data_IF_237207849268
#
_entry.id   IF_237207849268
#
_cell.length_a   1.000
_cell.length_b   1.000
_cell.length_c   1.000
_cell.angle_alpha   90.00
_cell.angle_beta   90.00
_cell.angle_gamma   90.00
#
_symmetry.space_group_name_H-M   'P 1'
#
loop_
_entity.id
_entity.type
_entity.pdbx_description
1 polymer ?
#
# COMPACT_ATOMS: atom_id res chain seq x y z
N UNK A 1 -12.85 -18.20 -10.35
CA UNK A 1 -11.78 -17.91 -10.26
C UNK A 1 -11.74 -17.18 -8.94
N UNK A 2 -10.81 -17.31 -7.93
CA UNK A 2 -10.91 -16.32 -7.08
C UNK A 2 -9.72 -15.07 -7.40
N UNK A 3 -10.22 -13.86 -7.29
CA UNK A 3 -9.24 -13.14 -7.59
C UNK A 3 -7.83 -12.79 -7.21
N UNK A 4 -7.09 -12.95 -7.79
CA UNK A 4 -5.62 -12.54 -6.71
C UNK A 4 -5.18 -11.37 -6.81
N UNK A 5 -5.12 -11.54 -5.45
CA UNK A 5 -4.69 -9.65 -4.99
C UNK A 5 -3.53 -9.41 -4.08
N UNK A 6 -2.68 -8.96 -4.39
CA UNK A 6 -1.11 -8.44 -3.71
C UNK A 6 -1.37 -7.52 -2.42
N UNK A 7 -0.84 -7.15 -1.54
CA UNK A 7 -1.17 -6.36 -0.43
C UNK A 7 0.49 -5.97 -0.35
N UNK A 8 0.93 -4.70 -0.39
CA UNK A 8 2.24 -4.28 0.39
C UNK A 8 2.05 -3.41 1.24
N UNK A 9 2.58 -4.07 2.70
CA UNK A 9 2.72 -3.10 3.79
C UNK A 9 4.07 -3.51 4.42
N UNK A 10 4.35 -2.71 5.35
CA UNK A 10 6.06 -2.30 5.97
C UNK A 10 6.15 -2.01 7.30
N UNK A 11 4.83 -1.42 8.15
CA UNK A 11 4.63 -0.34 9.63
C UNK A 11 3.56 -0.73 10.25
N UNK A 12 4.14 -0.38 11.47
CA UNK A 12 2.85 -0.69 12.72
C UNK A 12 1.58 -0.25 12.00
N UNK A 13 1.61 1.42 11.89
CA UNK A 13 0.00 1.96 11.45
C UNK A 13 -0.36 0.80 10.53
N UNK A 14 0.18 0.55 9.41
CA UNK A 14 -0.53 0.23 8.43
C UNK A 14 -1.30 -1.71 8.59
N UNK A 15 -0.29 -2.19 9.44
CA UNK A 15 -0.64 -3.45 10.13
C UNK A 15 -2.25 -3.32 10.84
N UNK A 16 -1.76 -2.79 11.65
CA UNK A 16 -3.45 -1.85 12.66
C UNK A 16 -4.32 -1.46 11.72
N UNK A 17 -4.36 -0.99 10.58
CA UNK A 17 -5.55 -0.37 10.20
C UNK A 17 -5.57 -1.59 8.76
N UNK A 18 -4.67 -1.85 8.64
CA UNK A 18 -5.23 -3.49 7.32
C UNK A 18 -6.03 -4.33 8.18
N UNK A 19 -5.70 -4.62 10.04
CA UNK A 19 -6.29 -5.97 10.71
C UNK A 19 -7.62 -6.18 10.18
N UNK A 20 -8.58 -5.69 10.03
CA UNK A 20 -9.70 -6.60 9.32
C UNK A 20 -9.92 -6.33 7.50
N UNK A 21 -9.26 -5.72 7.04
CA UNK A 21 -8.90 -5.94 5.75
C UNK A 21 -8.28 -7.11 5.17
N UNK A 22 -7.28 -7.62 5.86
CA UNK A 22 -6.44 -8.39 5.34
C UNK A 22 -7.23 -9.93 5.45
N UNK A 23 -7.60 -10.42 6.25
CA UNK A 23 -8.45 -11.33 6.85
C UNK A 23 -9.79 -11.51 5.87
N UNK A 24 -9.79 -10.37 5.62
CA UNK A 24 -11.03 -10.63 4.58
C UNK A 24 -10.86 -10.75 3.23
N UNK A 25 -9.50 -9.80 2.81
CA UNK A 25 -8.95 -10.58 1.24
C UNK A 25 -8.53 -11.94 1.54
N UNK A 26 -8.29 -12.49 2.53
CA UNK A 26 -7.64 -14.00 2.56
C UNK A 26 -9.04 -15.18 2.40
N UNK A 27 -10.40 -14.25 2.74
CA UNK A 27 -11.71 -15.12 2.60
C UNK A 27 -12.04 -15.23 1.13
N UNK A 28 -12.33 -13.85 0.97
CA UNK A 28 -12.82 -13.86 -0.78
C UNK A 28 -11.70 -13.98 -1.78
N UNK A 29 -10.38 -13.81 -1.67
CA UNK A 29 -9.07 -14.00 -2.67
C UNK A 29 -8.03 -14.78 -2.57
N UNK A 30 -7.54 -14.86 -3.36
CA UNK A 30 -6.31 -15.34 -3.33
C UNK A 30 -5.16 -14.18 -3.15
N UNK A 31 -5.11 -13.92 -1.87
CA UNK A 31 -4.24 -13.12 -1.32
C UNK A 31 -2.82 -13.23 -1.16
N UNK A 32 -2.08 -12.25 -1.48
CA UNK A 32 -0.45 -12.07 -1.24
C UNK A 32 -0.13 -10.94 -0.31
N UNK A 33 0.61 -11.17 0.79
CA UNK A 33 1.05 -9.90 1.65
C UNK A 33 2.90 -10.19 1.41
N UNK A 34 2.96 -8.97 0.79
CA UNK A 34 4.28 -8.53 0.86
C UNK A 34 4.45 -7.88 2.31
N UNK A 35 5.76 -7.73 2.87
CA UNK A 35 6.40 -7.42 4.42
C UNK A 35 7.56 -6.74 3.61
N UNK A 36 7.42 -5.33 3.48
CA UNK A 36 8.39 -4.61 3.44
C UNK A 36 9.95 -4.85 4.75
N UNK A 37 9.46 -4.58 5.60
CA UNK A 37 10.91 -4.41 6.90
C UNK A 37 11.01 -2.87 6.76
N UNK A 38 10.58 -2.04 6.47
CA UNK A 38 11.65 -0.65 6.24
C UNK A 38 11.44 -0.44 7.70
N UNK A 39 11.14 -0.44 8.75
CA UNK A 39 10.76 0.16 10.32
C UNK A 39 11.06 -1.50 10.93
N UNK A 40 12.36 -1.62 10.81
CA UNK A 40 12.44 -3.24 11.68
C UNK A 40 13.04 -2.89 13.47
N UNK A 41 11.88 -3.45 14.01
CA UNK A 41 12.21 -4.17 15.35
C UNK A 41 11.32 -5.96 14.61
N UNK A 42 11.66 -6.70 14.27
CA UNK A 42 10.91 -8.10 13.97
C UNK A 42 10.34 -8.83 15.26
N UNK A 43 10.44 -8.34 16.43
CA UNK A 43 9.46 -8.50 17.71
C UNK A 43 8.53 -7.74 17.46
N UNK A 44 8.64 -6.54 17.18
CA UNK A 44 7.45 -5.64 17.62
C UNK A 44 6.26 -6.10 16.54
N UNK A 45 6.50 -5.89 15.20
CA UNK A 45 6.06 -6.81 14.01
C UNK A 45 4.91 -7.53 14.27
N UNK A 46 5.91 -8.74 15.00
CA UNK A 46 5.19 -10.28 15.14
C UNK A 46 4.29 -10.14 16.39
N UNK A 47 4.40 -9.46 17.21
CA UNK A 47 3.58 -9.03 18.27
C UNK A 47 2.14 -8.53 17.43
N UNK A 48 2.10 -7.27 16.42
CA UNK A 48 0.83 -7.46 15.77
C UNK A 48 0.25 -7.79 15.23
N UNK A 49 0.99 -8.93 14.38
CA UNK A 49 0.28 -10.04 13.26
C UNK A 49 -0.46 -11.21 14.49
N UNK A 50 0.47 -11.66 15.57
CA UNK A 50 -0.45 -12.16 16.82
C UNK A 50 -1.41 -11.78 17.60
N UNK A 51 -1.58 -10.40 17.85
CA UNK A 51 -2.52 -9.49 18.60
C UNK A 51 -4.16 -9.60 17.44
N UNK A 52 -3.55 -9.11 16.10
CA UNK A 52 -5.02 -9.14 15.19
C UNK A 52 -5.24 -10.45 14.85
N UNK A 53 -4.55 -11.30 15.26
CA UNK A 53 -4.71 -13.00 14.58
C UNK A 53 -4.57 -13.36 13.12
N UNK A 54 -3.75 -12.36 12.36
CA UNK A 54 -3.27 -12.03 11.02
C UNK A 54 -1.81 -13.61 10.99
N UNK A 55 -2.04 -13.73 9.72
CA UNK A 55 -1.53 -14.63 9.14
C UNK A 55 0.11 -14.12 8.64
N UNK A 56 0.85 -14.73 8.78
CA UNK A 56 2.28 -14.22 8.45
C UNK A 56 2.58 -13.57 6.92
N UNK A 57 3.21 -12.46 6.47
CA UNK A 57 3.54 -12.42 5.23
C UNK A 57 3.77 -13.52 4.11
N UNK A 58 3.50 -13.74 2.99
CA UNK A 58 4.23 -14.32 1.97
C UNK A 58 5.60 -14.29 1.68
N UNK A 59 5.66 -12.82 1.73
CA UNK A 59 7.04 -12.42 1.72
C UNK A 59 7.10 -11.40 2.29
N UNK A 60 8.50 -11.39 2.35
CA UNK A 60 9.69 -10.29 3.60
C UNK A 60 10.78 -9.80 2.69
N UNK A 61 10.94 -8.34 2.08
CA UNK A 61 11.80 -7.64 1.83
C UNK A 61 12.99 -7.27 2.26
N UNK A 62 12.62 -7.20 3.33
CA UNK A 62 14.27 -6.51 4.81
C UNK A 62 14.48 -5.26 4.07
N UNK A 63 13.81 -4.28 3.73
CA UNK A 63 14.16 -3.14 3.22
C UNK A 63 14.38 -1.90 4.30
N UNK A 64 15.97 -2.11 4.57
CA UNK A 64 16.22 -1.22 5.67
C UNK A 64 17.37 -0.45 5.28
N UNK A 65 17.56 0.76 6.25
CA UNK A 65 18.64 1.42 5.97
C UNK A 65 17.86 3.00 5.59
N UNK A 66 19.06 3.40 4.30
CA UNK A 66 18.49 5.08 4.07
C UNK A 66 17.25 4.99 2.80
N UNK A 67 16.35 5.96 2.60
CA UNK A 67 15.11 5.70 1.80
C UNK A 67 15.58 5.02 0.70
N UNK A 68 17.53 5.57 -0.26
CA UNK A 68 17.62 4.89 -1.13
C UNK A 68 17.58 3.86 -1.13
N UNK A 69 17.93 3.15 -0.37
CA UNK A 69 18.57 1.43 -0.21
C UNK A 69 17.00 0.90 0.34
N UNK A 70 15.58 1.47 0.74
CA UNK A 70 14.82 0.87 0.87
C UNK A 70 14.05 0.70 -0.27
N UNK A 71 13.78 2.08 -1.05
CA UNK A 71 13.43 2.18 -2.37
C UNK A 71 13.92 0.84 -3.48
N UNK A 72 15.03 0.90 -3.56
CA UNK A 72 15.93 -0.14 -4.63
C UNK A 72 15.28 -1.20 -3.84
N UNK A 73 15.69 -1.95 -2.88
CA UNK A 73 15.27 -3.32 -2.80
C UNK A 73 13.60 -3.34 -2.73
N UNK A 74 12.62 -2.31 -2.65
CA UNK A 74 11.54 -2.12 -2.69
C UNK A 74 10.94 -2.54 -4.05
N UNK A 75 11.22 -1.74 -5.05
CA UNK A 75 11.23 -1.63 -6.26
C UNK A 75 12.05 -3.07 -6.85
N UNK A 76 13.20 -3.75 -6.62
CA UNK A 76 13.58 -4.72 -7.21
C UNK A 76 13.00 -6.13 -7.37
N UNK A 77 12.60 -6.50 -5.42
CA UNK A 77 12.08 -7.64 -5.12
C UNK A 77 10.68 -7.67 -5.61
N UNK A 78 10.03 -6.45 -4.99
CA UNK A 78 8.65 -6.07 -5.71
C UNK A 78 8.19 -6.61 -7.16
N UNK A 79 9.16 -6.19 -7.94
CA UNK A 79 8.77 -6.72 -9.69
C UNK A 79 8.81 -8.00 -9.60
N UNK A 80 10.05 -8.86 -9.10
CA UNK A 80 9.88 -10.08 -9.21
C UNK A 80 9.29 -10.94 -8.85
N UNK A 81 8.25 -10.41 -7.43
CA UNK A 81 7.21 -11.21 -6.74
C UNK A 81 5.97 -10.72 -7.99
N UNK A 82 5.72 -9.78 -8.18
CA UNK A 82 4.60 -9.30 -9.28
C UNK A 82 4.77 -10.34 -10.37
N UNK A 83 5.75 -10.48 -10.82
CA UNK A 83 6.05 -11.32 -12.00
C UNK A 83 5.78 -12.90 -12.09
N UNK A 84 6.45 -12.95 -10.71
CA UNK A 84 5.87 -14.55 -10.24
C UNK A 84 4.60 -14.54 -10.19
N UNK A 85 3.58 -13.86 -8.83
CA UNK A 85 1.84 -14.01 -8.80
C UNK A 85 1.47 -13.81 -9.46
N UNK A 86 1.46 -12.82 -9.89
CA UNK A 86 0.56 -11.97 -11.52
C UNK A 86 -0.56 -11.85 -10.56
N UNK A 87 -0.66 -10.91 -9.62
CA UNK A 87 -2.15 -10.15 -9.15
C UNK A 87 -2.87 -9.84 -10.15
N UNK A 88 -4.15 -9.96 -10.02
CA UNK A 88 -4.75 -9.23 -10.64
C UNK A 88 -5.37 -7.11 -10.12
N UNK A 89 -5.08 -7.91 -8.96
CA UNK A 89 -5.11 -5.91 -8.14
C UNK A 89 -4.02 -5.84 -7.27
N UNK A 90 -3.82 -4.54 -7.29
CA UNK A 90 -2.73 -3.73 -6.04
C UNK A 90 -3.07 -3.14 -5.49
N UNK A 91 -2.87 -3.46 -3.45
CA UNK A 91 -3.10 -2.79 -2.61
C UNK A 91 -2.47 -2.23 -1.71
N UNK A 92 -2.57 -0.65 -1.76
CA UNK A 92 -1.88 -0.07 -0.61
C UNK A 92 -2.25 0.68 0.42
N UNK A 93 -1.98 1.16 1.47
CA UNK A 93 -2.68 1.77 2.34
C UNK A 93 -1.48 3.31 2.72
N UNK A 94 -2.19 4.15 2.91
CA UNK A 94 -1.24 5.46 3.58
C UNK A 94 0.24 5.97 2.19
N UNK A 95 1.02 6.43 3.33
CA UNK A 95 2.50 7.10 2.75
C UNK A 95 3.23 6.86 3.09
N UNK A 96 3.49 5.25 3.12
CA UNK A 96 5.01 5.29 3.70
C UNK A 96 5.73 4.43 2.36
N UNK A 97 7.19 4.53 2.58
CA UNK A 97 7.66 4.33 1.46
C UNK A 97 7.76 2.57 1.34
N UNK A 98 7.30 1.80 1.78
CA UNK A 98 6.35 0.81 1.32
C UNK A 98 5.52 0.96 0.03
N UNK A 99 4.24 1.93 0.07
CA UNK A 99 3.36 2.29 -0.54
C UNK A 99 3.85 2.80 -2.26
N UNK A 100 5.36 3.21 -2.39
CA UNK A 100 5.56 3.77 -3.37
C UNK A 100 6.15 2.31 -4.21
N UNK A 101 6.07 1.03 -3.93
CA UNK A 101 5.49 -0.09 -4.77
C UNK A 101 4.31 0.04 -5.19
N UNK A 102 3.56 0.79 -5.41
CA UNK A 102 2.69 1.02 -6.04
C UNK A 102 2.85 1.44 -7.50
N UNK A 103 3.84 2.33 -7.83
CA UNK A 103 4.64 2.21 -9.13
C UNK A 103 5.36 1.52 -9.85
N UNK A 104 5.77 0.11 -9.40
CA UNK A 104 5.85 -0.61 -10.08
C UNK A 104 4.95 -1.38 -10.29
N UNK A 105 3.77 -1.66 -9.52
CA UNK A 105 2.23 -2.47 -9.63
C UNK A 105 1.66 -1.82 -11.11
N UNK A 106 1.23 -0.59 -11.19
CA UNK A 106 1.25 0.47 -12.22
C UNK A 106 1.79 0.37 -13.57
N UNK A 107 3.45 0.26 -13.04
CA UNK A 107 4.02 -0.39 -14.60
C UNK A 107 4.25 -1.64 -15.29
N UNK A 108 3.71 -2.36 -14.32
CA UNK A 108 3.19 -3.97 -15.13
C UNK A 108 2.64 -3.67 -15.41
N UNK A 109 1.20 -3.05 -15.62
CA UNK A 109 -0.30 -2.85 -16.08
C UNK A 109 -1.29 -3.23 -14.69
N UNK A 110 -1.03 -3.35 -13.61
CA UNK A 110 -1.74 -3.67 -12.30
C UNK A 110 -2.60 -3.07 -11.87
N UNK A 111 -3.47 -2.58 -12.25
CA UNK A 111 -4.63 -1.89 -11.30
C UNK A 111 -4.29 -1.67 -9.80
N UNK A 112 -4.03 0.01 -9.36
CA UNK A 112 -3.38 0.21 -8.00
C UNK A 112 -4.81 0.60 -7.23
N UNK A 113 -4.66 -0.19 -6.05
CA UNK A 113 -6.22 0.90 -5.33
C UNK A 113 -5.34 1.34 -4.05
N UNK A 114 -5.52 2.70 -3.67
CA UNK A 114 -4.92 2.93 -2.78
C UNK A 114 -5.77 3.63 -1.62
N UNK A 115 -5.80 3.31 -0.26
CA UNK A 115 -6.58 3.22 0.51
C UNK A 115 -5.74 4.65 1.46
N UNK A 116 -6.49 5.46 1.98
CA UNK A 116 -5.91 6.46 2.57
C UNK A 116 -5.62 7.59 1.39
N UNK A 117 -5.79 7.38 0.54
CA UNK A 117 -5.57 8.75 -0.66
C UNK A 117 -5.87 9.92 -0.61
N UNK A 118 -5.33 11.37 -0.47
CA UNK A 118 -5.98 12.13 -1.12
C UNK A 118 -5.46 12.90 0.55
N UNK A 119 -4.86 12.17 1.24
CA UNK A 119 -4.74 12.95 2.83
C UNK A 119 -3.39 14.50 2.38
N UNK A 120 -3.19 15.73 2.50
CA UNK A 120 -2.05 16.42 2.38
C UNK A 120 -2.46 16.84 3.51
N UNK A 121 -0.79 17.66 3.71
CA UNK A 121 -0.01 18.17 4.64
C UNK A 121 -0.10 19.32 4.64
N UNK A 122 -0.04 19.94 2.84
CA UNK A 122 0.30 20.96 2.04
C UNK A 122 1.75 21.34 2.16
N UNK A 123 3.03 20.32 3.18
CA UNK A 123 4.20 21.17 3.32
C UNK A 123 5.15 20.20 2.67
N UNK A 124 6.12 20.50 2.13
CA UNK A 124 7.13 19.68 0.87
C UNK A 124 8.33 19.10 1.60
N UNK A 125 8.12 19.75 3.07
CA UNK A 125 9.33 19.18 3.98
C UNK A 125 8.98 18.04 4.91
N UNK A 126 7.97 17.51 4.44
CA UNK A 126 7.74 16.35 4.89
C UNK A 126 7.57 15.13 4.01
N UNK A 127 8.75 14.57 3.75
CA UNK A 127 8.75 13.20 3.09
C UNK A 127 7.27 12.32 2.42
N UNK A 128 6.77 12.53 3.36
CA UNK A 128 5.27 11.43 3.42
C UNK A 128 3.97 12.12 2.29
N UNK A 129 4.08 13.38 2.07
CA UNK A 129 3.67 14.33 1.30
C UNK A 129 3.85 14.76 -0.17
N UNK A 130 5.39 13.76 -0.10
CA UNK A 130 5.82 13.42 -1.72
C UNK A 130 5.51 12.10 -1.83
N UNK A 131 5.57 11.34 -0.56
CA UNK A 131 5.20 10.18 -1.01
C UNK A 131 3.83 9.93 -1.37
N UNK A 132 2.60 10.97 -0.71
CA UNK A 132 0.96 10.51 -1.32
C UNK A 132 0.62 11.17 -2.50
N UNK A 133 1.15 12.11 -2.70
CA UNK A 133 1.26 12.83 -4.52
C UNK A 133 1.94 11.80 -5.14
N UNK A 134 2.67 11.02 -5.25
CA UNK A 134 3.10 9.75 -6.07
C UNK A 134 1.85 8.66 -6.15
N UNK A 135 2.14 8.42 -4.92
CA UNK A 135 1.11 6.84 -4.54
C UNK A 135 -0.82 7.31 -5.52
N UNK A 136 -0.89 8.44 -4.78
CA UNK A 136 -2.21 8.72 -5.79
C UNK A 136 -2.00 8.97 -7.29
N UNK A 137 -1.06 9.77 -7.45
CA UNK A 137 -0.95 9.26 -9.57
C UNK A 137 -1.00 8.34 -9.88
N UNK A 138 -0.12 7.18 -9.21
CA UNK A 138 0.01 5.93 -9.48
C UNK A 138 -1.13 5.30 -9.28
N UNK A 139 -2.13 5.23 -9.01
CA UNK A 139 -3.22 4.84 -8.43
C UNK A 139 -4.58 4.68 -9.49
N UNK A 140 -4.57 3.34 -9.80
CA UNK A 140 -6.62 3.25 -10.57
C UNK A 140 -7.79 3.72 -9.75
N UNK A 141 -7.74 3.23 -8.46
CA UNK A 141 -9.26 3.87 -7.65
C UNK A 141 -8.14 3.74 -6.44
N UNK A 142 -8.91 5.45 -6.12
CA UNK A 142 -8.55 6.35 -4.64
C UNK A 142 -9.48 6.11 -3.51
N UNK A 143 -9.34 5.53 -2.74
CA UNK A 143 -10.38 5.40 -1.33
C UNK A 143 -9.98 6.43 -0.84
N UNK A 144 -10.14 7.70 -0.40
CA UNK A 144 -10.18 8.49 0.16
C UNK A 144 -11.16 8.13 1.74
N UNK A 145 -11.00 8.62 2.84
CA UNK A 145 -11.32 8.62 4.05
C UNK A 145 -12.19 9.68 4.74
N UNK A 146 -12.23 11.17 3.99
CA UNK A 146 -12.94 11.91 4.23
C UNK A 146 -13.26 12.76 3.09
N UNK A 147 -14.54 13.61 3.05
CA UNK A 147 -14.70 14.69 2.38
C UNK A 147 -13.60 15.85 1.22
N UNK A 148 -13.01 15.64 2.89
CA UNK A 148 -11.97 16.72 2.04
C UNK A 148 -10.83 15.96 1.63
N UNK A 149 -10.20 14.84 2.03
CA UNK A 149 -9.78 13.88 0.96
C UNK A 149 -9.45 14.12 -0.56
N UNK A 150 -10.78 13.69 -0.50
CA UNK A 150 -11.61 13.34 -2.01
C UNK A 150 -11.46 14.37 -2.88
N UNK A 151 -12.06 15.91 -2.02
CA UNK A 151 -11.47 17.13 -2.49
C UNK A 151 -10.31 17.28 -2.88
N UNK A 152 -9.00 17.39 -2.41
CA UNK A 152 -7.85 17.31 -2.66
C UNK A 152 -7.44 16.43 -4.09
N UNK A 153 -7.81 15.66 -4.15
CA UNK A 153 -7.62 14.89 -5.00
C UNK A 153 -8.04 15.40 -6.44
N UNK A 154 -9.76 15.74 -6.39
CA UNK A 154 -10.36 16.55 -7.63
C UNK A 154 -9.28 17.81 -8.26
N UNK A 155 -8.92 18.85 -7.03
CA UNK A 155 -8.47 19.85 -6.93
C UNK A 155 -7.02 19.68 -7.99
N UNK A 156 -6.13 18.62 -7.32
CA UNK A 156 -5.00 18.17 -8.10
C UNK A 156 -5.36 17.19 -9.67
N UNK A 157 -6.65 17.38 -9.88
CA UNK A 157 -6.88 16.71 -11.51
C UNK A 157 -6.95 15.31 -11.61
N UNK A 158 -7.37 14.92 -10.38
CA UNK A 158 -7.38 13.23 -10.72
C UNK A 158 -9.10 13.36 -10.71
N UNK A 159 -9.28 12.51 -11.75
CA UNK A 159 -10.68 11.88 -12.28
C UNK A 159 -11.67 11.65 -11.34
N UNK A 160 -12.35 12.00 -11.19
CA UNK A 160 -14.07 11.31 -10.31
C UNK A 160 -14.00 10.31 -10.68
N UNK A 161 -13.92 9.81 -11.54
CA UNK A 161 -14.62 8.30 -11.56
C UNK A 161 -13.33 7.29 -10.68
N UNK A 162 -12.30 7.97 -10.64
CA UNK A 162 -11.23 7.26 -9.83
C UNK A 162 -11.48 7.30 -8.67
N UNK A 163 -11.78 7.96 -8.05
CA UNK A 163 -12.09 8.25 -6.55
C UNK A 163 -13.38 7.44 -6.19
N UNK A 164 -13.03 6.45 -5.55
CA UNK A 164 -14.54 5.63 -4.28
C UNK A 164 -14.99 6.48 -3.05
N UNK A 165 -16.24 6.10 -2.68
CA UNK A 165 -16.44 6.73 -1.72
C UNK A 165 -15.94 5.68 -0.53
N UNK A 166 -15.61 5.99 0.32
CA UNK A 166 -15.06 5.38 1.71
C UNK A 166 -16.62 5.63 2.45
N UNK A 167 -17.36 4.27 2.45
CA UNK A 167 -18.64 4.60 3.08
C UNK A 167 -17.86 4.76 4.27
N UNK A 168 -18.65 5.68 4.81
CA UNK A 168 -18.94 5.68 6.42
C UNK A 168 -19.99 5.30 7.09
#
# INVERSE_FOLDING_TARGET
>A
MKKKILTILGTRPEIIRLSIILPLLDKYSNHTIVHTGQNYDYNLDKIFFKNFNLRKPNYFLNAKGSFANQISVIISKLYDIILKEKPNRFLVLGDTNSSLGAIVAKRLGIPVFHMEAGNRQFDDVVPEEINRRVIDTSSDILLPYTSRSAQNLTNEGIDRSKIGRAHV
#
